data_IF_602322224849
#
_entry.id   IF_602322224849
#
_cell.length_a   1.000
_cell.length_b   1.000
_cell.length_c   1.000
_cell.angle_alpha   90.00
_cell.angle_beta   90.00
_cell.angle_gamma   90.00
#
_symmetry.space_group_name_H-M   'P 1'
#
loop_
_entity.id
_entity.type
_entity.pdbx_description
1 polymer ?
#
# COMPACT_ATOMS: atom_id res chain seq x y z
N UNK A 1 -32.47 -14.01 14.87
CA UNK A 1 -34.33 -14.40 15.25
C UNK A 1 -34.51 -14.60 16.47
N UNK A 2 -35.08 -14.55 17.18
CA UNK A 2 -35.06 -14.77 18.50
C UNK A 2 -36.16 -16.12 18.79
N UNK A 3 -35.76 -17.16 19.45
CA UNK A 3 -36.57 -18.46 19.46
C UNK A 3 -36.55 -18.72 21.04
N UNK A 4 -37.64 -18.51 21.84
CA UNK A 4 -37.87 -18.66 23.03
C UNK A 4 -36.90 -17.52 24.02
N UNK A 5 -36.96 -16.27 23.78
CA UNK A 5 -36.28 -15.11 24.33
C UNK A 5 -34.84 -15.35 24.36
N UNK A 6 -34.07 -16.48 23.48
CA UNK A 6 -33.00 -16.84 23.33
C UNK A 6 -32.65 -16.02 21.98
N UNK A 7 -31.35 -15.56 21.70
CA UNK A 7 -30.80 -14.66 20.74
C UNK A 7 -30.28 -16.20 19.93
N UNK A 8 -31.43 -16.90 19.32
CA UNK A 8 -30.65 -17.80 18.12
C UNK A 8 -30.39 -16.86 16.86
N UNK A 9 -28.99 -16.91 16.78
CA UNK A 9 -28.47 -16.07 15.67
C UNK A 9 -28.64 -17.49 14.76
N UNK A 10 -29.05 -16.91 13.27
CA UNK A 10 -29.36 -18.02 12.51
C UNK A 10 -27.78 -18.80 12.02
N UNK A 11 -27.85 -20.32 12.49
CA UNK A 11 -26.65 -21.25 12.51
C UNK A 11 -25.26 -20.66 11.56
N UNK A 12 -25.89 -20.26 10.49
CA UNK A 12 -24.82 -20.35 9.77
C UNK A 12 -23.98 -18.10 9.08
N UNK A 13 -24.16 -17.82 10.30
CA UNK A 13 -22.94 -16.51 10.69
C UNK A 13 -21.75 -17.15 11.06
N UNK A 14 -20.60 -17.20 10.29
CA UNK A 14 -19.25 -18.11 10.77
C UNK A 14 -18.50 -16.83 11.68
N UNK A 15 -18.33 -17.71 12.70
CA UNK A 15 -18.36 -16.79 14.20
C UNK A 15 -17.29 -15.53 14.29
N UNK A 16 -16.54 -15.86 13.36
CA UNK A 16 -15.60 -14.44 12.85
C UNK A 16 -14.98 -14.27 11.72
N UNK A 17 -15.29 -15.23 10.07
CA UNK A 17 -14.74 -15.65 9.42
C UNK A 17 -14.43 -14.20 8.23
N UNK A 18 -15.79 -13.06 8.72
CA UNK A 18 -15.54 -12.01 7.78
C UNK A 18 -15.03 -10.72 8.62
N UNK A 19 -14.63 -11.04 9.33
CA UNK A 19 -13.97 -9.55 10.14
C UNK A 19 -12.28 -10.02 10.21
N UNK A 20 -12.39 -11.86 10.04
CA UNK A 20 -10.12 -12.17 9.57
C UNK A 20 -10.48 -12.13 7.75
N UNK A 21 -11.45 -12.08 6.98
CA UNK A 21 -11.14 -11.38 5.81
C UNK A 21 -10.73 -9.81 5.99
N UNK A 22 -11.43 -9.12 6.98
CA UNK A 22 -10.98 -8.30 6.96
C UNK A 22 -9.69 -7.77 7.26
N UNK A 23 -9.22 -8.79 8.43
CA UNK A 23 -7.72 -8.26 9.12
C UNK A 23 -6.89 -9.08 8.10
N UNK A 24 -7.11 -9.88 6.96
CA UNK A 24 -6.30 -10.97 5.83
C UNK A 24 -5.94 -9.54 5.47
N UNK A 25 -6.91 -8.75 4.35
CA UNK A 25 -7.05 -8.24 3.42
C UNK A 25 -6.09 -6.80 4.14
N UNK A 26 -6.49 -6.34 5.25
CA UNK A 26 -5.40 -5.24 5.77
C UNK A 26 -3.85 -5.89 6.43
N UNK A 27 -3.52 -6.89 6.33
CA UNK A 27 -2.36 -7.22 6.82
C UNK A 27 -2.30 -7.14 4.97
N UNK A 28 -2.49 -7.79 4.33
CA UNK A 28 -2.06 -7.63 2.48
C UNK A 28 -1.32 -6.42 2.30
N UNK A 29 -2.68 -5.15 2.34
CA UNK A 29 -2.57 -3.99 2.15
C UNK A 29 -0.88 -3.49 2.70
N UNK A 30 -0.85 -3.77 4.44
CA UNK A 30 0.34 -2.94 4.87
C UNK A 30 1.59 -3.61 4.43
N UNK A 31 1.96 -4.92 4.22
CA UNK A 31 2.63 -5.61 3.42
C UNK A 31 3.18 -4.82 1.93
N UNK A 32 1.98 -5.06 1.25
CA UNK A 32 1.98 -4.50 -0.03
C UNK A 32 2.63 -2.68 -0.54
N UNK A 33 2.47 -2.36 0.91
CA UNK A 33 2.88 -0.48 1.03
C UNK A 33 4.27 -0.69 1.33
N UNK A 34 4.52 -1.77 2.16
CA UNK A 34 5.92 -1.50 2.40
C UNK A 34 6.97 -2.27 1.20
N UNK A 35 6.43 -2.76 0.20
CA UNK A 35 7.49 -3.62 -0.53
C UNK A 35 7.25 -2.54 -1.88
N UNK A 36 6.24 -1.77 -1.89
CA UNK A 36 6.02 -0.38 -3.21
C UNK A 36 7.44 0.58 -2.22
N UNK A 37 7.10 0.89 -1.36
CA UNK A 37 7.96 1.69 -0.39
C UNK A 37 10.12 0.93 -0.45
N UNK A 38 10.07 -0.16 -0.41
CA UNK A 38 11.53 -1.11 -0.65
C UNK A 38 11.54 -0.29 -1.57
N UNK A 39 10.82 -1.16 -2.71
CA UNK A 39 10.82 -0.68 -4.62
C UNK A 39 11.58 0.54 -4.55
N UNK A 40 10.68 1.41 -4.20
CA UNK A 40 10.63 3.24 -4.55
C UNK A 40 12.15 3.18 -3.96
N UNK A 41 12.82 3.26 -2.98
CA UNK A 41 14.40 3.22 -2.06
C UNK A 41 15.26 2.34 -2.71
N UNK A 42 15.08 1.29 -3.05
CA UNK A 42 15.87 0.32 -3.96
C UNK A 42 16.13 1.71 -5.10
N UNK A 43 14.87 2.04 -6.11
CA UNK A 43 15.18 2.63 -7.09
C UNK A 43 16.53 3.95 -7.01
N UNK A 44 15.83 4.42 -6.06
CA UNK A 44 16.63 5.74 -5.68
C UNK A 44 17.67 5.40 -5.04
N UNK A 45 18.30 4.88 -4.09
CA UNK A 45 19.48 4.80 -3.17
C UNK A 45 20.73 3.57 -3.92
N UNK A 46 19.80 2.59 -4.75
CA UNK A 46 20.68 1.49 -5.36
C UNK A 46 20.36 1.41 -7.31
N UNK A 47 21.06 2.46 -7.76
CA UNK A 47 20.11 2.44 -9.53
C UNK A 47 20.67 1.07 -10.10
N UNK A 48 21.56 1.06 -10.23
CA UNK A 48 22.14 -0.42 -10.54
C UNK A 48 22.01 -2.26 -9.80
N UNK A 49 21.69 -2.05 -8.76
CA UNK A 49 21.12 -3.38 -8.11
C UNK A 49 19.37 -3.18 -8.70
N UNK A 50 18.64 -2.32 -8.51
CA UNK A 50 17.77 -2.15 -8.95
C UNK A 50 17.38 -2.67 -10.03
N UNK A 51 18.08 -2.80 -11.48
CA UNK A 51 17.71 -3.49 -12.07
C UNK A 51 17.91 -5.02 -12.57
N UNK A 52 18.82 -6.07 -11.41
CA UNK A 52 18.69 -7.23 -10.97
C UNK A 52 18.05 -7.49 -10.08
N UNK A 53 17.79 -7.12 -8.79
CA UNK A 53 16.25 -7.43 -7.98
C UNK A 53 14.57 -7.06 -8.51
N UNK A 54 14.79 -5.78 -8.89
CA UNK A 54 13.44 -5.65 -9.63
C UNK A 54 12.53 -6.25 -10.74
N UNK A 55 12.76 -7.53 -11.39
CA UNK A 55 12.46 -8.91 -12.24
C UNK A 55 11.20 -9.00 -11.93
N UNK A 56 10.64 -9.16 -13.00
CA UNK A 56 9.09 -9.05 -12.86
C UNK A 56 8.91 -10.90 -12.15
N UNK A 57 9.86 -11.42 -12.67
CA UNK A 57 9.78 -12.58 -11.94
C UNK A 57 9.54 -12.84 -10.51
N UNK A 58 10.36 -11.80 -10.03
CA UNK A 58 11.11 -12.04 -8.37
C UNK A 58 9.83 -10.90 -8.00
N UNK A 59 8.90 -10.41 -8.74
CA UNK A 59 8.15 -9.42 -8.14
C UNK A 59 6.79 -10.15 -7.99
N UNK A 60 6.45 -11.27 -9.27
CA UNK A 60 5.60 -12.42 -9.23
C UNK A 60 5.42 -13.09 -7.56
N UNK A 61 7.05 -13.69 -7.69
CA UNK A 61 6.72 -14.95 -6.81
C UNK A 61 6.84 -13.88 -4.95
N UNK A 62 7.08 -12.99 -5.20
CA UNK A 62 6.91 -12.34 -3.95
C UNK A 62 5.64 -11.75 -3.68
N UNK A 63 4.61 -11.54 -4.61
CA UNK A 63 3.32 -11.04 -4.46
C UNK A 63 2.86 -12.45 -3.66
N UNK A 64 2.80 -13.53 -4.69
CA UNK A 64 1.80 -15.31 -4.57
C UNK A 64 2.29 -15.30 -2.96
N UNK A 65 4.18 -15.00 -2.48
CA UNK A 65 3.95 -14.85 -1.42
C UNK A 65 3.39 -14.48 0.05
N UNK A 66 2.94 -13.35 -0.70
CA UNK A 66 2.71 -11.74 0.25
C UNK A 66 0.81 -12.52 0.25
N UNK A 67 -0.04 -13.06 -0.53
CA UNK A 67 -0.81 -13.33 -0.58
C UNK A 67 -1.18 -14.42 0.09
N UNK A 68 0.01 -15.24 -0.11
CA UNK A 68 -0.67 -16.87 0.94
C UNK A 68 -0.69 -16.58 2.27
N UNK A 69 0.68 -15.95 2.84
CA UNK A 69 0.58 -16.28 4.14
C UNK A 69 -0.37 -14.79 4.79
N UNK A 70 -0.49 -13.74 4.10
CA UNK A 70 -1.41 -12.56 4.50
C UNK A 70 -2.81 -13.12 4.54
N UNK A 71 -3.00 -14.03 3.89
CA UNK A 71 -4.72 -14.74 3.96
C UNK A 71 -4.87 -16.04 4.25
N UNK A 72 -3.63 -17.38 4.31
CA UNK A 72 -3.93 -18.22 5.30
C UNK A 72 -3.52 -17.82 6.67
N UNK A 73 -3.02 -17.03 7.06
CA UNK A 73 -2.95 -17.18 8.46
C UNK A 73 -4.29 -17.09 8.98
N UNK A 74 -4.59 -15.68 9.67
CA UNK A 74 -5.70 -15.07 9.37
C UNK A 74 -7.34 -16.36 9.40
N UNK A 75 -7.44 -16.15 8.05
CA UNK A 75 -8.43 -17.28 7.84
C UNK A 75 -8.33 -18.55 7.86
N UNK A 76 -7.11 -19.42 7.90
CA UNK A 76 -7.28 -20.31 8.07
C UNK A 76 -7.24 -21.16 9.56
N UNK A 77 -6.71 -19.72 10.24
CA UNK A 77 -6.92 -20.11 12.21
C UNK A 77 -8.22 -20.15 12.02
N UNK A 78 -9.08 -19.60 11.67
CA UNK A 78 -10.51 -19.05 11.90
C UNK A 78 -11.53 -20.16 11.47
N UNK A 79 -11.25 -20.90 10.24
CA UNK A 79 -11.66 -22.03 9.20
C UNK A 79 -11.69 -23.25 10.61
N UNK A 80 -10.29 -23.57 11.02
CA UNK A 80 -10.12 -24.28 11.69
C UNK A 80 -11.27 -24.61 13.02
N UNK A 81 -11.34 -22.89 13.85
CA UNK A 81 -11.82 -22.79 14.69
C UNK A 81 -13.58 -23.61 14.31
N UNK A 82 -14.01 -23.07 13.25
CA UNK A 82 -15.21 -22.79 13.07
C UNK A 82 -15.44 -24.25 12.07
N UNK A 83 -14.68 -25.22 12.18
CA UNK A 83 -14.77 -26.51 11.79
C UNK A 83 -14.76 -27.51 12.80
N UNK A 84 -14.21 -26.88 13.67
CA UNK A 84 -14.22 -27.75 15.29
C UNK A 84 -15.07 -27.62 15.88
N UNK A 85 -16.48 -26.36 15.77
CA UNK A 85 -17.35 -25.86 16.10
C UNK A 85 -18.17 -27.02 15.81
N UNK A 86 -18.28 -26.86 14.33
CA UNK A 86 -19.60 -27.50 14.07
C UNK A 86 -19.69 -29.32 14.05
N UNK A 87 -18.37 -29.49 14.77
CA UNK A 87 -18.29 -31.34 14.38
C UNK A 87 -18.60 -31.27 16.22
N UNK A 88 -19.31 -30.34 16.66
CA UNK A 88 -20.02 -30.42 18.24
C UNK A 88 -18.41 -30.61 19.15
N UNK A 89 -16.89 -30.62 18.80
CA UNK A 89 -15.70 -30.72 19.98
C UNK A 89 -15.73 -29.29 20.91
N UNK A 90 -16.47 -28.59 20.31
CA UNK A 90 -16.88 -26.93 20.77
C UNK A 90 -18.67 -26.34 21.17
N UNK A 91 -18.94 -25.84 22.04
CA UNK A 91 -19.91 -25.55 22.22
C UNK A 91 -20.00 -23.63 21.41
N UNK A 92 -21.10 -23.75 20.89
CA UNK A 92 -21.17 -22.77 20.43
C UNK A 92 -20.55 -20.93 20.64
N UNK A 93 -21.11 -21.18 22.12
CA UNK A 93 -20.49 -19.99 23.65
C UNK A 93 -19.00 -19.97 22.98
N UNK A 94 -18.60 -20.81 23.35
CA UNK A 94 -16.77 -21.15 22.79
C UNK A 94 -16.15 -20.77 21.64
N UNK A 95 -17.25 -21.22 20.28
CA UNK A 95 -16.51 -20.16 19.14
C UNK A 95 -16.54 -18.47 19.00
N UNK A 96 -17.57 -18.10 19.87
CA UNK A 96 -17.45 -16.80 19.93
C UNK A 96 -16.59 -16.53 21.20
N UNK A 97 -16.21 -16.76 21.68
CA UNK A 97 -14.98 -16.29 23.42
C UNK A 97 -13.76 -16.69 22.13
N UNK A 98 -13.95 -17.64 21.72
CA UNK A 98 -12.91 -17.72 20.85
C UNK A 98 -11.75 -16.87 19.54
N UNK A 99 -12.90 -16.99 18.77
CA UNK A 99 -13.48 -15.80 18.03
C UNK A 99 -12.94 -14.02 18.40
N UNK A 100 -13.41 -14.37 19.15
CA UNK A 100 -12.98 -12.42 20.20
C UNK A 100 -12.10 -12.66 20.35
N UNK A 101 -11.51 -13.71 21.46
CA UNK A 101 -9.35 -13.55 21.34
C UNK A 101 -9.23 -13.53 20.20
N UNK A 102 -8.86 -14.16 19.32
CA UNK A 102 -8.71 -14.29 17.90
C UNK A 102 -8.78 -12.66 17.60
N UNK A 103 -9.70 -12.20 17.50
CA UNK A 103 -9.97 -10.28 17.28
C UNK A 103 -9.02 -9.49 17.97
N UNK A 104 -8.79 -9.96 18.90
CA UNK A 104 -8.15 -9.05 19.80
C UNK A 104 -6.52 -9.35 19.46
N UNK A 105 -6.12 -10.61 19.67
CA UNK A 105 -4.82 -10.79 19.22
C UNK A 105 -4.51 -10.49 17.65
N UNK A 106 -4.97 -10.62 17.02
CA UNK A 106 -4.62 -10.23 14.86
C UNK A 106 -5.11 -8.91 15.28
N UNK A 107 -5.87 -8.12 15.94
CA UNK A 107 -5.84 -6.79 15.63
C UNK A 107 -4.80 -5.96 16.44
N UNK A 108 -4.54 -6.21 17.69
CA UNK A 108 -2.79 -6.00 18.52
C UNK A 108 -2.05 -6.09 17.29
N UNK A 109 -2.01 -7.33 16.78
CA UNK A 109 -0.91 -7.79 15.97
C UNK A 109 -0.83 -7.14 14.76
N UNK A 110 -2.01 -6.40 14.25
CA UNK A 110 -1.44 -5.66 13.01
C UNK A 110 -1.47 -4.33 13.00
N UNK A 111 -1.70 -3.64 14.43
CA UNK A 111 -1.98 -2.22 14.76
C UNK A 111 -0.30 -2.04 15.15
N UNK A 112 0.48 -3.13 15.55
CA UNK A 112 1.83 -2.76 15.57
C UNK A 112 2.55 -2.75 14.63
N UNK A 113 2.47 -3.58 13.23
CA UNK A 113 2.90 -3.95 12.39
C UNK A 113 2.73 -2.97 11.44
N UNK A 114 1.14 -2.61 11.49
CA UNK A 114 0.65 -1.23 10.85
C UNK A 114 1.69 0.37 11.14
N UNK A 115 2.42 -0.10 12.56
CA UNK A 115 2.83 0.90 12.80
C UNK A 115 4.50 1.01 12.53
N UNK A 116 5.06 -0.22 12.46
CA UNK A 116 6.52 -0.70 12.26
C UNK A 116 6.42 -0.14 10.29
N UNK A 117 5.12 -0.70 9.71
CA UNK A 117 5.39 0.07 8.50
C UNK A 117 5.45 1.04 8.24
N UNK A 118 4.18 2.37 9.23
CA UNK A 118 4.30 3.35 9.00
C UNK A 118 5.97 4.57 9.54
N UNK A 119 6.53 3.78 10.09
CA UNK A 119 7.65 4.34 11.08
C UNK A 119 8.68 3.79 9.89
N UNK A 120 8.78 3.24 8.84
CA UNK A 120 9.67 2.55 8.08
C UNK A 120 9.91 3.19 6.74
N UNK A 121 8.38 3.22 6.46
CA UNK A 121 8.11 4.55 5.30
C UNK A 121 8.39 5.39 5.49
N UNK A 122 7.96 6.28 6.59
CA UNK A 122 8.07 7.70 6.64
C UNK A 122 9.76 7.77 6.70
N UNK A 123 11.02 7.13 7.25
CA UNK A 123 12.22 7.45 7.14
C UNK A 123 12.08 6.68 5.59
N UNK A 124 12.34 6.09 5.01
CA UNK A 124 12.61 5.51 3.00
C UNK A 124 12.50 7.32 2.70
N UNK A 125 11.29 7.50 2.82
CA UNK A 125 10.38 8.77 2.26
C UNK A 125 11.09 9.87 2.67
N UNK A 126 12.12 10.21 3.55
CA UNK A 126 12.41 11.13 4.28
C UNK A 126 13.88 11.11 3.07
N UNK A 127 14.61 9.70 3.40
CA UNK A 127 16.17 9.27 2.66
C UNK A 127 15.92 9.51 1.07
N UNK A 128 14.86 9.48 0.44
CA UNK A 128 14.51 9.22 -0.91
C UNK A 128 13.98 10.74 -1.59
N UNK A 129 13.77 11.59 -0.83
CA UNK A 129 13.41 12.95 -0.20
C UNK A 129 14.71 13.85 -0.59
N UNK A 130 15.19 13.36 0.44
CA UNK A 130 16.76 13.66 0.46
C UNK A 130 17.71 13.75 -0.81
N UNK A 131 18.28 12.30 -0.92
CA UNK A 131 18.96 12.05 -1.95
C UNK A 131 18.33 12.84 -3.44
N UNK A 132 17.12 12.94 -3.59
CA UNK A 132 16.35 13.35 -5.04
C UNK A 132 17.00 15.00 -4.87
N UNK A 133 16.30 15.73 -3.85
CA UNK A 133 17.06 17.20 -4.12
C UNK A 133 18.61 17.38 -3.99
N UNK A 134 19.13 16.19 -3.75
CA UNK A 134 20.54 16.80 -3.61
C UNK A 134 21.15 16.61 -5.07
N UNK A 135 20.47 15.65 -5.37
CA UNK A 135 20.84 15.14 -6.77
C UNK A 135 20.43 16.66 -7.91
N UNK A 136 19.25 16.93 -7.33
CA UNK A 136 18.60 17.92 -8.45
C UNK A 136 19.28 18.99 -8.36
N UNK A 137 19.84 19.83 -7.26
CA UNK A 137 20.85 20.41 -7.03
C UNK A 137 22.10 20.37 -7.92
N UNK A 138 22.61 19.21 -7.64
CA UNK A 138 24.17 19.02 -8.28
C UNK A 138 23.61 19.11 -9.45
N UNK A 139 23.24 18.78 -10.23
CA UNK A 139 22.75 18.38 -11.85
C UNK A 139 22.33 19.76 -11.96
N UNK A 140 21.98 20.82 -11.39
CA UNK A 140 21.40 22.28 -11.69
C UNK A 140 23.18 22.76 -12.13
N UNK A 141 24.09 22.97 -10.83
CA UNK A 141 25.05 23.46 -11.06
C UNK A 141 25.97 22.95 -11.56
N UNK A 142 25.83 21.56 -12.17
CA UNK A 142 26.32 20.83 -13.34
C UNK A 142 26.17 21.10 -14.55
N UNK A 143 24.81 21.86 -15.42
CA UNK A 143 24.28 22.30 -16.20
C UNK A 143 24.62 23.45 -17.12
N UNK A 144 25.97 23.51 -16.92
CA UNK A 144 26.38 24.91 -17.81
C UNK A 144 26.73 24.36 -19.35
N UNK A 145 26.89 23.16 -19.74
CA UNK A 145 26.66 22.76 -20.47
C UNK A 145 25.45 22.61 -21.54
N UNK A 146 24.90 23.29 -22.26
CA UNK A 146 23.37 23.74 -22.36
C UNK A 146 22.64 21.99 -23.19
N UNK A 147 23.30 21.30 -24.23
CA UNK A 147 22.50 20.49 -25.13
C UNK A 147 22.38 18.80 -24.06
N UNK A 148 23.28 18.36 -23.57
CA UNK A 148 23.28 17.45 -22.75
C UNK A 148 22.64 17.74 -21.33
N UNK A 149 22.57 18.38 -20.73
CA UNK A 149 22.29 19.21 -19.48
C UNK A 149 21.00 18.87 -19.70
N UNK A 150 20.00 19.74 -20.40
CA UNK A 150 18.53 19.95 -20.71
C UNK A 150 18.02 17.96 -20.53
N UNK A 151 18.32 17.96 -21.52
CA UNK A 151 17.83 15.79 -21.68
C UNK A 151 18.10 15.10 -20.19
N UNK A 152 19.05 15.58 -19.65
CA UNK A 152 19.34 15.08 -17.89
C UNK A 152 18.23 15.18 -17.05
N UNK A 153 18.10 16.88 -17.19
CA UNK A 153 16.95 17.92 -16.08
C UNK A 153 15.83 17.00 -16.25
N UNK A 154 15.67 16.84 -17.40
CA UNK A 154 13.81 16.71 -17.89
C UNK A 154 13.55 15.23 -17.44
N UNK A 155 14.72 14.35 -17.02
CA UNK A 155 14.59 12.79 -16.85
C UNK A 155 14.53 12.88 -15.22
N UNK A 156 15.49 13.55 -14.48
CA UNK A 156 15.58 13.79 -13.09
C UNK A 156 14.40 14.70 -12.68
N UNK A 157 13.88 15.60 -12.88
CA UNK A 157 12.43 16.44 -12.88
C UNK A 157 11.04 14.96 -12.86
N UNK A 158 11.28 14.47 -13.58
CA UNK A 158 10.01 13.35 -13.69
C UNK A 158 10.34 12.58 -12.89
N UNK A 159 11.23 12.29 -12.52
CA UNK A 159 11.49 11.49 -11.01
C UNK A 159 11.19 12.06 -9.70
N UNK A 160 11.90 13.12 -9.51
CA UNK A 160 11.13 13.96 -8.70
C UNK A 160 9.92 14.08 -8.20
N UNK A 161 9.26 14.40 -9.16
CA UNK A 161 7.85 14.50 -9.56
C UNK A 161 6.86 13.00 -8.95
N UNK A 162 7.84 11.76 -9.47
CA UNK A 162 7.12 10.97 -9.35
C UNK A 162 6.76 10.47 -7.18
N UNK A 163 8.17 10.99 -7.18
CA UNK A 163 8.69 11.10 -5.55
C UNK A 163 7.47 11.78 -4.85
N UNK A 164 7.24 12.82 -5.30
CA UNK A 164 6.59 14.06 -4.37
C UNK A 164 5.10 13.29 -4.59
N UNK A 165 4.88 12.60 -5.49
CA UNK A 165 3.31 12.16 -6.22
C UNK A 165 3.14 10.59 -4.85
N UNK A 166 4.38 10.28 -4.80
CA UNK A 166 4.37 8.62 -3.58
C UNK A 166 4.29 9.18 -2.37
N UNK A 167 5.14 10.51 -1.69
CA UNK A 167 5.10 11.22 -0.49
C UNK A 167 3.55 11.86 -0.38
N UNK A 168 3.16 12.19 -0.96
CA UNK A 168 1.45 13.12 -0.83
C UNK A 168 0.36 11.44 -0.57
N UNK A 169 0.84 10.32 -1.09
CA UNK A 169 -0.28 8.89 -1.09
C UNK A 169 0.64 8.43 0.65
N UNK A 170 1.89 8.78 1.01
CA UNK A 170 1.96 8.54 2.66
C UNK A 170 1.63 9.53 3.35
N UNK A 171 1.05 10.59 2.88
CA UNK A 171 0.70 11.83 3.85
C UNK A 171 -0.63 11.27 4.21
N UNK A 172 -1.50 10.98 3.12
CA UNK A 172 -3.02 10.64 3.03
C UNK A 172 -2.97 9.14 3.77
N UNK A 173 -2.30 8.41 3.81
CA UNK A 173 -1.90 6.92 4.39
C UNK A 173 -1.70 7.13 6.25
N UNK A 174 -0.62 8.28 6.43
CA UNK A 174 -0.73 8.64 7.51
C UNK A 174 -1.75 9.52 8.11
N UNK A 175 -2.32 9.83 7.59
CA UNK A 175 -3.45 10.93 8.02
C UNK A 175 -4.77 10.27 8.33
N UNK A 176 -5.27 8.64 7.56
CA UNK A 176 -5.97 7.91 7.47
C UNK A 176 -5.79 7.06 8.83
N UNK A 177 -4.67 6.38 8.94
CA UNK A 177 -4.06 5.12 9.61
C UNK A 177 -3.78 5.69 10.65
N UNK A 178 -3.29 6.90 11.37
CA UNK A 178 -3.03 7.10 12.54
C UNK A 178 -4.53 6.91 13.54
N UNK A 179 -5.47 7.93 13.03
CA UNK A 179 -6.26 7.79 13.85
C UNK A 179 -6.91 6.30 14.00
N UNK A 180 -7.35 5.79 13.30
CA UNK A 180 -7.34 4.41 13.42
C UNK A 180 -7.07 3.32 14.05
N UNK A 181 -5.32 3.24 14.06
CA UNK A 181 -4.80 2.31 14.96
C UNK A 181 -4.50 3.03 16.43
N UNK A 182 -4.82 4.53 16.80
CA UNK A 182 -5.07 4.90 18.06
C UNK A 182 -5.96 4.46 18.22
N UNK A 183 -7.44 4.40 18.03
CA UNK A 183 -8.45 3.82 18.52
C UNK A 183 -8.62 2.28 18.97
N UNK A 184 -8.18 1.79 17.69
CA UNK A 184 -8.02 -0.06 18.09
C UNK A 184 -6.63 -0.27 19.10
N UNK A 185 -6.03 0.45 19.55
CA UNK A 185 -4.91 0.61 20.31
C UNK A 185 -6.00 0.66 21.61
N UNK A 186 -6.19 1.61 21.33
CA UNK A 186 -6.97 2.56 22.56
C UNK A 186 -8.58 1.50 23.28
N UNK A 187 -8.58 1.22 22.06
CA UNK A 187 -10.34 0.26 22.21
C UNK A 187 -9.91 -1.76 22.88
N UNK A 188 -8.75 -1.73 22.59
CA UNK A 188 -8.32 -3.47 22.98
C UNK A 188 -7.40 -3.34 24.04
N UNK A 189 -6.96 -2.25 24.62
CA UNK A 189 -6.31 -1.95 25.88
C UNK A 189 -7.69 -1.79 26.70
N UNK A 190 -8.29 -0.65 26.22
CA UNK A 190 -8.66 0.32 27.44
C UNK A 190 -10.44 -0.43 27.97
N UNK A 191 -10.92 -1.48 27.00
CA UNK A 191 -12.21 -1.65 26.83
C UNK A 191 -12.17 -3.42 27.02
N UNK A 192 -10.95 -4.20 26.72
CA UNK A 192 -11.20 -5.39 26.49
C UNK A 192 -10.37 -6.70 27.66
N UNK A 193 -9.68 -5.71 28.56
CA UNK A 193 -9.48 -6.93 29.46
C UNK A 193 -10.87 -7.38 30.42
N UNK A 194 -11.70 -7.87 30.33
CA UNK A 194 -12.63 -8.76 31.04
C UNK A 194 -13.05 -7.53 32.30
N UNK A 195 -14.11 -7.12 31.89
CA UNK A 195 -15.48 -6.95 32.89
C UNK A 195 -15.73 -5.43 32.89
N UNK A 196 -14.88 -4.45 32.95
CA UNK A 196 -15.02 -2.93 33.11
C UNK A 196 -16.13 -2.57 32.76
N UNK A 197 -16.52 -2.23 30.96
CA UNK A 197 -17.43 -1.03 30.67
C UNK A 197 -17.73 -1.77 29.25
N UNK A 198 -19.01 -1.51 28.56
CA UNK A 198 -19.59 -1.45 27.59
C UNK A 198 -18.42 -0.35 26.79
N UNK A 199 -18.58 -0.44 25.74
CA UNK A 199 -18.12 0.40 24.66
C UNK A 199 -19.10 2.17 24.70
N UNK A 200 -18.51 2.56 24.97
CA UNK A 200 -19.57 4.22 24.79
C UNK A 200 -20.05 3.96 23.33
N UNK A 201 -21.01 4.37 23.12
CA UNK A 201 -21.46 4.79 21.51
C UNK A 201 -20.94 5.46 20.42
N UNK A 202 -20.36 6.26 20.94
CA UNK A 202 -19.62 7.67 20.24
C UNK A 202 -18.60 7.03 19.92
N UNK A 203 -17.85 6.00 20.54
CA UNK A 203 -16.56 5.62 20.35
C UNK A 203 -16.78 3.93 19.32
N UNK A 204 -17.44 3.85 19.27
CA UNK A 204 -18.11 2.45 17.90
C UNK A 204 -18.49 3.14 16.88
N UNK A 205 -18.87 4.09 16.87
CA UNK A 205 -19.19 5.21 15.61
C UNK A 205 -17.98 6.05 15.13
N UNK A 206 -16.90 6.18 16.39
CA UNK A 206 -15.34 6.47 15.88
C UNK A 206 -15.07 5.48 15.14
N UNK A 207 -14.68 5.07 15.74
CA UNK A 207 -13.77 3.92 15.37
C UNK A 207 -14.45 2.93 13.88
N UNK A 208 -15.29 2.61 13.86
CA UNK A 208 -15.87 2.41 12.34
C UNK A 208 -15.82 3.32 11.15
N UNK A 209 -16.07 4.71 11.54
CA UNK A 209 -15.60 5.93 10.94
C UNK A 209 -14.39 5.82 10.09
N UNK A 210 -13.90 5.94 11.40
CA UNK A 210 -11.71 5.61 11.07
C UNK A 210 -11.40 4.40 10.39
N UNK A 211 -11.97 3.73 10.79
CA UNK A 211 -11.67 2.15 9.56
C UNK A 211 -12.32 1.99 8.21
N UNK A 212 -13.42 3.00 8.31
CA UNK A 212 -13.52 3.11 6.51
C UNK A 212 -13.15 3.62 5.82
N UNK A 213 -12.69 4.69 6.65
CA UNK A 213 -11.28 5.91 5.99
C UNK A 213 -10.02 5.59 5.73
N UNK A 214 -9.33 4.55 6.68
CA UNK A 214 -8.45 3.88 6.91
C UNK A 214 -8.64 2.55 5.49
N UNK A 215 -9.64 2.19 5.51
CA UNK A 215 -9.81 0.85 4.31
C UNK A 215 -10.07 1.39 2.98
N UNK A 216 -10.79 2.75 2.53
CA UNK A 216 -11.34 3.18 1.32
C UNK A 216 -9.66 3.98 1.07
N UNK A 217 -8.49 4.15 1.77
CA UNK A 217 -7.08 4.66 0.57
C UNK A 217 -6.57 3.38 -0.36
N UNK A 218 -6.57 2.09 0.33
CA UNK A 218 -6.39 1.33 -0.95
C UNK A 218 -7.22 1.44 -2.23
N UNK A 219 -8.47 1.38 -2.28
CA UNK A 219 -9.24 1.87 -3.05
C UNK A 219 -9.21 3.01 -3.89
N UNK A 220 -8.51 4.17 -3.46
CA UNK A 220 -7.35 5.35 -4.28
C UNK A 220 -6.47 5.34 -4.55
N UNK A 221 -5.88 4.00 -4.55
CA UNK A 221 -4.03 3.73 -5.38
C UNK A 221 -4.55 3.70 -6.60
N UNK A 222 -5.55 3.10 -7.23
CA UNK A 222 -5.02 2.93 -8.54
C UNK A 222 -6.19 4.55 -9.33
N UNK A 223 -6.37 5.25 -8.85
CA UNK A 223 -6.68 6.43 -9.28
C UNK A 223 -5.52 7.32 -9.19
N UNK A 224 -5.22 7.17 -7.81
CA UNK A 224 -3.45 8.11 -8.22
C UNK A 224 -2.40 7.46 -8.87
N UNK A 225 -2.53 6.10 -9.11
CA UNK A 225 -1.47 5.61 -10.15
C UNK A 225 -1.95 5.70 -11.57
N UNK A 226 -3.06 5.67 -12.04
CA UNK A 226 -3.29 6.23 -13.30
C UNK A 226 -3.36 7.61 -13.53
N UNK A 227 -3.48 8.39 -12.68
CA UNK A 227 -3.29 10.03 -12.92
C UNK A 227 -1.66 10.04 -13.23
N UNK A 228 -1.06 9.56 -12.35
CA UNK A 228 0.16 9.59 -12.42
C UNK A 228 1.00 9.01 -13.95
N UNK A 229 0.38 8.37 -14.16
CA UNK A 229 1.22 7.34 -15.13
C UNK A 229 0.59 7.82 -16.57
N UNK A 230 -0.56 8.53 -16.75
CA UNK A 230 -1.09 8.80 -17.97
C UNK A 230 -0.29 10.09 -18.19
N UNK A 231 0.16 10.73 -17.08
CA UNK A 231 1.41 12.09 -17.35
C UNK A 231 2.50 11.44 -18.21
N UNK A 232 3.20 10.24 -17.96
CA UNK A 232 4.21 9.68 -18.90
C UNK A 232 4.11 8.63 -19.88
N UNK A 233 2.53 8.37 -20.08
CA UNK A 233 2.58 7.71 -21.36
C UNK A 233 2.20 8.93 -22.58
N UNK A 234 1.84 10.70 -22.00
CA UNK A 234 1.75 11.45 -22.78
C UNK A 234 2.87 11.59 -23.76
N UNK A 235 4.00 12.07 -22.60
CA UNK A 235 5.48 12.33 -23.01
C UNK A 235 6.12 11.09 -23.54
N UNK A 236 5.81 9.96 -23.37
CA UNK A 236 6.62 9.10 -24.57
C UNK A 236 5.64 8.79 -25.71
N UNK A 237 4.69 9.11 -25.81
CA UNK A 237 3.87 9.57 -27.37
C UNK A 237 4.50 10.70 -27.99
N UNK A 238 4.45 11.97 -26.88
CA UNK A 238 5.62 13.09 -27.62
C UNK A 238 6.86 13.02 -28.22
N UNK A 239 7.64 11.74 -27.65
CA UNK A 239 8.94 11.56 -27.47
C UNK A 239 8.85 10.60 -28.52
N UNK A 240 7.79 9.61 -29.14
CA UNK A 240 7.95 8.87 -29.80
C UNK A 240 7.80 9.89 -31.28
N UNK A 241 6.75 10.49 -31.49
CA UNK A 241 6.25 11.56 -32.18
C UNK A 241 7.43 12.78 -32.98
N UNK A 242 8.08 13.13 -31.99
CA UNK A 242 9.80 13.75 -32.13
C UNK A 242 10.58 13.26 -32.73
N UNK A 243 11.06 12.13 -32.53
CA UNK A 243 11.58 10.70 -33.02
C UNK A 243 11.17 10.58 -34.43
N UNK A 244 10.22 10.23 -34.60
CA UNK A 244 9.41 10.06 -36.26
C UNK A 244 9.74 11.48 -37.20
N UNK A 245 9.50 12.63 -36.65
CA UNK A 245 9.52 13.71 -37.19
C UNK A 245 11.01 13.75 -37.46
N UNK A 246 11.97 14.14 -36.67
CA UNK A 246 13.47 13.78 -36.77
C UNK A 246 14.25 12.84 -37.81
N UNK A 247 13.36 11.74 -37.76
CA UNK A 247 13.78 10.39 -38.96
C UNK A 247 13.39 10.80 -39.77
N UNK A 248 11.98 12.07 -40.28
CA UNK A 248 11.77 12.30 -41.72
C UNK A 248 12.71 13.70 -41.99
N UNK A 249 12.85 14.64 -41.29
CA UNK A 249 13.64 15.50 -41.72
C UNK A 249 15.50 14.76 -42.20
N UNK A 250 15.71 13.96 -41.41
CA UNK A 250 17.06 13.56 -42.02
C UNK A 250 17.16 12.83 -42.90
N UNK A 251 15.52 12.29 -44.12
CA UNK A 251 15.53 11.18 -45.14
C UNK A 251 15.23 12.70 -45.80
N UNK A 252 15.83 13.86 -46.28
CA UNK A 252 15.40 15.25 -47.58
C UNK A 252 17.15 14.66 -47.92
N UNK A 253 16.90 14.00 -49.11
CA UNK A 253 18.68 14.65 -49.62
C UNK A 253 18.68 15.86 -49.73
N UNK A 254 20.09 16.13 -49.64
CA UNK A 254 20.98 17.54 -50.20
C UNK A 254 21.12 17.39 -51.32
N UNK A 255 19.90 18.01 -52.27
CA UNK A 255 20.20 18.14 -53.88
C UNK A 255 21.60 18.72 -54.09
N UNK A 256 22.71 18.30 -54.65
CA UNK A 256 23.95 18.24 -55.09
C UNK A 256 23.99 19.61 -56.12
N UNK A 257 24.04 20.86 -55.88
CA UNK A 257 24.46 21.65 -57.08
C UNK A 257 25.68 21.60 -57.38
N UNK A 258 26.10 21.19 -58.57
CA UNK A 258 27.64 21.54 -59.68
C UNK A 258 27.56 22.47 -60.20
N UNK A 259 29.06 23.10 -60.05
CA UNK A 259 29.40 23.86 -60.52
C UNK A 259 29.15 24.00 -62.08
N UNK A 260 28.86 25.15 -62.94
CA UNK A 260 29.13 25.02 -64.30
C UNK A 260 28.51 26.90 -64.95
#
# INVERSE_FOLDING_TARGET
MYTNGIQIWPRDYRCGLLSRIGQAIFFSLNVHLMIRILEIYVQVCYPFKSSRLLTTRNITILLFVVWSVTASIPIGIQIFVEVGAASNVFNAAACILVSFKLLTIFSIILAIFSLIVLIFSTIAYIRVLYITNHAVQRIRHLSHSISVAINREIKYEKRAKGIRQALILLLVYLLSMIPFLVLVIYSQFYYNSSIIRPWPPGLVTALRLFQYIAFLFPGFQPFLLASFTADIREELVKYYNQRRITRSSRSIPLSVTPPG
#
